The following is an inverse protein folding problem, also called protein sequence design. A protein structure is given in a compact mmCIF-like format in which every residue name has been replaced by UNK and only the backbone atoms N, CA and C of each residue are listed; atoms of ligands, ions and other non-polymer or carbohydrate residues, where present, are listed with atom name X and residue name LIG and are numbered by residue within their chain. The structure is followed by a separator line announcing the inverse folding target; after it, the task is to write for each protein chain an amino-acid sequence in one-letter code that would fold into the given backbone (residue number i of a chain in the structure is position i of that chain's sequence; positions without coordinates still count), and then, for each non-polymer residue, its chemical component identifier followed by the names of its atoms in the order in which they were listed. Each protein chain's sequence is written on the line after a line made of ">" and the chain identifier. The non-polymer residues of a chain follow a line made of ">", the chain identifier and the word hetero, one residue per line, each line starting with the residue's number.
data_IF_915306691635
#
_entry.id   IF_915306691635
#
_cell.length_a   1.000
_cell.length_b   1.000
_cell.length_c   1.000
_cell.angle_alpha   90.00
_cell.angle_beta   90.00
_cell.angle_gamma   90.00
#
_symmetry.space_group_name_H-M   'P 1'
#
loop_
_entity.id
_entity.type
_entity.pdbx_description
1 polymer ?
#
# COMPACT_ATOMS: atom_id res chain seq x y z
N UNK A 1 -1.08 3.32 18.02
CA UNK A 1 -0.94 2.08 19.01
C UNK A 1 -1.52 0.96 17.42
N UNK A 2 -0.57 0.68 16.39
CA UNK A 2 -0.64 0.25 15.19
C UNK A 2 -1.40 -1.15 15.22
N UNK A 3 -2.75 -1.21 15.56
CA UNK A 3 -3.49 -2.82 15.59
C UNK A 3 -3.04 -3.48 14.68
N UNK A 4 -2.97 -4.54 14.63
CA UNK A 4 -2.56 -5.59 14.00
C UNK A 4 -3.80 -6.18 12.10
N UNK A 5 -5.30 -5.68 12.80
CA UNK A 5 -6.19 -4.99 11.68
C UNK A 5 -5.91 -4.24 10.40
N UNK A 6 -4.60 -3.31 11.22
CA UNK A 6 -4.27 -2.40 9.64
C UNK A 6 -3.29 -2.63 8.73
N UNK A 7 -2.76 -3.96 8.69
CA UNK A 7 -1.41 -4.56 8.30
C UNK A 7 -1.82 -5.11 6.98
N UNK A 8 -3.11 -5.35 6.61
CA UNK A 8 -3.59 -5.67 4.99
C UNK A 8 -3.96 -4.90 4.52
N UNK A 9 -4.27 -3.34 4.78
CA UNK A 9 -4.92 -2.30 4.76
C UNK A 9 -3.52 -1.48 4.08
N UNK A 10 -2.19 -1.79 5.10
CA UNK A 10 -0.85 -0.51 5.23
C UNK A 10 -0.21 -2.11 3.50
N UNK A 11 -0.25 -3.29 3.13
CA UNK A 11 0.08 -4.19 2.42
C UNK A 11 -0.89 -3.97 0.76
N UNK A 12 -1.94 -3.17 0.88
CA UNK A 12 -2.83 -3.09 -0.18
C UNK A 12 -2.10 -1.72 -1.29
N UNK A 13 -1.78 -0.83 0.58
CA UNK A 13 -1.36 0.04 -0.36
C UNK A 13 0.25 0.37 -0.97
N UNK A 14 1.00 -0.48 -0.31
CA UNK A 14 2.11 -1.09 -0.80
C UNK A 14 1.81 -1.72 -2.32
N UNK A 15 0.79 -2.44 -2.44
CA UNK A 15 0.91 -3.11 -4.05
C UNK A 15 -0.11 -1.92 -4.79
N UNK A 16 -0.40 -1.13 -4.10
CA UNK A 16 -0.97 0.11 -5.39
C UNK A 16 0.24 0.76 -5.85
N UNK A 17 0.73 1.53 -4.67
CA UNK A 17 2.19 2.08 -5.08
C UNK A 17 3.21 1.19 -5.73
N UNK A 18 3.59 -0.20 -5.64
CA UNK A 18 4.03 -0.88 -6.94
C UNK A 18 3.14 -1.16 -8.03
N UNK A 19 2.15 -0.87 -8.05
CA UNK A 19 1.28 -0.66 -9.87
C UNK A 19 1.46 0.80 -10.04
N UNK A 20 1.52 2.03 -9.81
CA UNK A 20 1.28 2.69 -9.44
C UNK A 20 3.40 3.57 -10.57
N UNK A 21 3.77 2.83 -9.45
CA UNK A 21 5.26 2.74 -10.22
C UNK A 21 5.55 2.57 -11.51
N UNK A 22 4.91 1.18 -11.94
CA UNK A 22 5.08 0.47 -12.98
C UNK A 22 3.64 1.74 -14.22
N UNK A 23 3.28 2.03 -13.90
CA UNK A 23 2.16 2.44 -14.99
C UNK A 23 2.50 4.33 -15.22
N UNK A 24 3.38 4.84 -14.46
CA UNK A 24 3.85 6.30 -14.58
C UNK A 24 5.66 6.39 -14.72
N UNK A 25 6.01 7.38 -15.20
CA UNK A 25 7.36 7.78 -14.93
C UNK A 25 7.80 8.18 -13.62
N UNK A 26 9.33 7.67 -13.55
CA UNK A 26 9.73 7.27 -12.24
C UNK A 26 9.60 8.73 -11.72
N UNK A 27 10.21 9.68 -12.07
CA UNK A 27 10.78 11.06 -11.37
C UNK A 27 8.83 11.35 -11.10
N UNK A 28 7.75 11.33 -11.62
CA UNK A 28 6.38 11.32 -11.43
C UNK A 28 6.05 10.86 -10.13
N UNK A 29 6.04 9.17 -10.26
CA UNK A 29 6.04 8.69 -8.87
C UNK A 29 6.53 9.00 -7.83
N UNK A 30 8.24 9.03 -8.14
CA UNK A 30 8.67 10.09 -6.54
C UNK A 30 8.36 11.48 -6.01
N UNK A 31 7.82 12.28 -7.17
CA UNK A 31 7.18 13.62 -6.87
C UNK A 31 5.54 13.50 -6.20
N UNK A 32 5.02 12.65 -6.31
CA UNK A 32 3.30 12.28 -5.94
C UNK A 32 3.77 11.33 -4.87
N UNK A 33 4.38 10.38 -4.85
CA UNK A 33 4.21 8.87 -4.17
C UNK A 33 5.54 8.81 -2.94
N UNK A 34 6.34 8.95 -3.65
CA UNK A 34 7.94 9.03 -3.02
C UNK A 34 7.98 8.91 -1.99
N UNK A 35 7.70 10.62 -1.19
CA UNK A 35 7.66 10.29 0.38
C UNK A 35 6.82 9.24 1.44
N UNK A 36 5.77 9.07 0.74
CA UNK A 36 4.65 8.28 1.09
C UNK A 36 4.63 6.40 1.07
N UNK A 37 5.37 5.97 0.17
CA UNK A 37 6.30 4.89 0.21
C UNK A 37 7.81 4.24 0.69
N UNK A 38 8.24 5.73 1.08
CA UNK A 38 9.94 5.46 1.94
C UNK A 38 9.30 5.31 3.10
N UNK A 39 8.33 6.41 3.48
CA UNK A 39 7.95 6.26 5.23
C UNK A 39 6.94 4.92 5.28
N UNK A 40 6.27 4.09 4.43
CA UNK A 40 5.55 3.25 4.34
C UNK A 40 6.63 2.02 5.17
N UNK A 41 8.00 1.91 3.69
CA UNK A 41 8.51 0.80 4.27
C UNK A 41 9.89 0.65 5.26
N UNK A 42 10.17 2.46 5.30
CA UNK A 42 10.99 2.68 6.39
C UNK A 42 10.70 2.88 7.83
N UNK A 43 9.33 3.24 8.12
CA UNK A 43 9.18 3.75 9.19
C UNK A 43 7.37 2.80 9.84
N UNK A 44 6.16 2.64 9.31
CA UNK A 44 5.33 1.85 9.26
C UNK A 44 5.39 0.24 9.19
N UNK A 45 5.98 -0.51 7.99
CA UNK A 45 5.84 -1.85 8.56
C UNK A 45 6.57 -1.95 9.02
N UNK A 46 7.59 -1.87 9.17
CA UNK A 46 9.04 -2.07 10.27
C UNK A 46 8.22 -2.30 12.22
N UNK A 47 7.60 -1.89 11.92
CA UNK A 47 6.75 -1.51 13.92
C UNK A 47 5.70 -2.89 13.74
N UNK A 48 5.22 -3.76 12.53
CA UNK A 48 4.75 -4.67 12.72
C UNK A 48 5.90 -6.00 13.10
N UNK A 49 4.82 -7.07 13.68
CA UNK A 49 5.75 -8.15 13.82
C UNK A 49 5.82 -9.20 12.13
N UNK A 50 7.14 -9.38 12.03
CA UNK A 50 6.96 -10.16 10.40
C UNK A 50 6.21 -11.32 10.66
N UNK A 51 5.73 -12.35 11.70
CA UNK A 51 4.52 -13.34 11.17
C UNK A 51 3.38 -12.53 10.96
N UNK A 52 2.84 -10.91 11.31
CA UNK A 52 1.64 -10.16 11.38
C UNK A 52 1.50 -9.48 9.85
N UNK A 53 2.75 -9.71 9.65
CA UNK A 53 2.48 -8.87 7.45
C UNK A 53 2.26 -10.04 6.97
N UNK A 54 2.98 -11.42 7.30
CA UNK A 54 2.97 -12.71 6.44
C UNK A 54 1.70 -13.02 6.24
N UNK A 55 0.80 -13.05 7.88
CA UNK A 55 -0.80 -13.40 7.94
C UNK A 55 -1.38 -12.74 7.47
N UNK A 56 -1.21 -11.38 7.09
CA UNK A 56 -1.53 -10.38 6.43
C UNK A 56 -1.64 -10.22 4.77
N UNK A 57 -0.46 -10.50 4.24
CA UNK A 57 -0.07 -11.08 2.79
C UNK A 57 -0.99 -12.16 2.15
N UNK A 58 -1.27 -12.86 2.85
CA UNK A 58 -2.08 -14.26 2.72
C UNK A 58 -3.95 -13.89 1.80
N UNK A 59 -3.97 -12.46 2.84
CA UNK A 59 -5.26 -12.10 2.36
C UNK A 59 -5.41 -10.89 1.10
N UNK A 60 -4.53 -10.46 0.66
CA UNK A 60 -4.09 -9.28 0.18
C UNK A 60 -3.86 -9.84 -1.46
N UNK A 61 -5.10 -9.88 -2.56
CA UNK A 61 -4.76 -9.86 -3.58
C UNK A 61 -4.47 -8.65 -4.67
N UNK A 62 -3.31 -8.79 -5.65
CA UNK A 62 -2.97 -7.77 -6.27
C UNK A 62 -4.01 -7.19 -6.79
N UNK A 63 -5.08 -7.24 -6.77
CA UNK A 63 -6.31 -6.35 -7.61
C UNK A 63 -6.67 -4.88 -7.58
N UNK A 64 -6.56 -3.95 -8.23
CA UNK A 64 -6.92 -2.59 -7.48
C UNK A 64 -8.76 -2.72 -7.14
N UNK A 65 -9.54 -3.50 -7.36
CA UNK A 65 -10.20 -3.49 -6.47
C UNK A 65 -10.44 -4.00 -4.97
N UNK A 66 -8.79 -3.94 -4.22
CA UNK A 66 -8.59 -4.25 -3.28
C UNK A 66 -8.70 -3.19 -2.01
N UNK A 67 -8.12 -1.90 -2.71
CA UNK A 67 -8.84 -0.36 -1.94
C UNK A 67 -10.20 -0.40 -1.92
N UNK A 68 -11.04 -0.12 -0.99
CA UNK A 68 -12.19 0.36 -1.72
C UNK A 68 -11.98 1.76 -1.54
N UNK A 69 -12.21 1.94 -2.42
CA UNK A 69 -12.30 3.23 -3.56
C UNK A 69 -13.56 3.96 -2.74
N UNK A 70 -13.16 5.52 -2.20
CA UNK A 70 -14.56 6.09 -2.39
C UNK A 70 -15.09 6.17 -3.39
N UNK A 71 -16.29 6.24 -3.79
CA UNK A 71 -17.44 6.68 -4.89
C UNK A 71 -16.60 8.12 -5.59
N UNK A 72 -16.11 9.21 -5.39
CA UNK A 72 -15.24 10.31 -5.36
C UNK A 72 -13.93 9.88 -6.42
N UNK A 73 -13.61 8.16 -6.35
CA UNK A 73 -12.45 7.99 -6.86
C UNK A 73 -12.57 7.03 -7.91
N UNK A 74 -13.31 6.70 -8.63
CA UNK A 74 -14.11 6.02 -9.94
C UNK A 74 -14.58 6.89 -10.67
N UNK A 75 -13.34 6.95 -11.78
CA UNK A 75 -13.47 8.09 -13.20
C UNK A 75 -14.65 7.64 -14.28
N UNK A 76 -15.85 7.96 -14.14
CA UNK A 76 -16.79 7.03 -15.15
C UNK A 76 -16.20 8.36 -16.42
#
# INVERSE_FOLDING_TARGET
>A
MFAPRHAPNLLRLKAFFARQFRQMPTAQFMAVFGAYADRLDQDILPRFAPAVLASAASGVREHDDELPLRPEEGTT
#
